data_IF_884399481783
#
_entry.id   IF_884399481783
#
_cell.length_a   1.000
_cell.length_b   1.000
_cell.length_c   1.000
_cell.angle_alpha   90.00
_cell.angle_beta   90.00
_cell.angle_gamma   90.00
#
_symmetry.space_group_name_H-M   'P 1'
#
loop_
_entity.id
_entity.type
_entity.pdbx_description
1 polymer ?
#
# COMPACT_ATOMS: atom_id res chain seq x y z
N UNK A 1 -32.79 2.56 87.18
CA UNK A 1 -32.63 1.10 86.58
C UNK A 1 -33.59 0.75 85.89
N UNK A 2 -33.27 1.59 84.49
CA UNK A 2 -34.31 0.56 83.41
C UNK A 2 -33.77 -0.39 82.57
N UNK A 3 -34.03 -1.35 82.65
CA UNK A 3 -34.17 -2.49 81.42
C UNK A 3 -34.47 -2.16 80.11
N UNK A 4 -33.31 -2.53 78.74
CA UNK A 4 -33.83 -2.37 78.03
C UNK A 4 -33.20 -4.21 77.82
N UNK A 5 -34.55 -4.25 76.65
CA UNK A 5 -34.81 -6.04 76.20
C UNK A 5 -33.94 -5.59 74.84
N UNK A 6 -33.01 -7.05 74.77
CA UNK A 6 -32.60 -7.58 73.77
C UNK A 6 -33.53 -8.10 72.68
N UNK A 7 -33.22 -7.02 71.35
CA UNK A 7 -34.14 -7.68 69.92
C UNK A 7 -32.74 -8.75 69.30
N UNK A 8 -33.50 -9.76 69.17
CA UNK A 8 -32.86 -10.86 68.25
C UNK A 8 -32.85 -10.94 66.91
N UNK A 9 -32.27 -10.36 66.09
CA UNK A 9 -32.63 -10.53 64.37
C UNK A 9 -31.75 -11.87 64.12
N UNK A 10 -33.11 -12.45 63.35
CA UNK A 10 -32.35 -13.51 62.76
C UNK A 10 -32.44 -13.49 61.30
N UNK A 11 -31.32 -13.76 61.17
CA UNK A 11 -30.42 -13.59 59.27
C UNK A 11 -30.64 -14.70 59.00
N UNK A 12 -32.12 -14.38 57.84
CA UNK A 12 -32.42 -15.58 57.12
C UNK A 12 -31.01 -15.46 55.67
N UNK A 13 -29.93 -16.08 55.73
CA UNK A 13 -29.08 -16.55 54.52
C UNK A 13 -30.01 -17.45 53.44
N UNK A 14 -30.50 -16.36 52.59
CA UNK A 14 -30.75 -16.94 50.93
C UNK A 14 -29.42 -17.42 50.34
N UNK A 15 -29.35 -18.71 50.05
CA UNK A 15 -28.13 -18.83 49.10
C UNK A 15 -28.66 -19.09 47.56
N UNK A 16 -28.03 -17.77 47.10
CA UNK A 16 -28.75 -17.68 45.64
C UNK A 16 -27.65 -18.66 45.46
N UNK A 17 -27.89 -19.61 44.15
CA UNK A 17 -27.24 -20.66 43.63
C UNK A 17 -26.89 -19.72 42.25
N UNK A 18 -25.65 -19.45 42.26
CA UNK A 18 -24.95 -18.61 40.75
C UNK A 18 -24.73 -19.70 40.37
N UNK A 19 -25.38 -20.43 39.24
CA UNK A 19 -25.22 -20.53 38.28
C UNK A 19 -23.97 -20.25 37.41
N UNK A 20 -23.10 -20.45 37.43
CA UNK A 20 -21.55 -20.07 37.10
C UNK A 20 -21.60 -20.84 35.41
N UNK A 21 -21.64 -19.73 34.76
CA UNK A 21 -21.48 -19.37 33.14
C UNK A 21 -20.26 -19.05 33.92
N UNK A 22 -19.26 -19.61 33.28
CA UNK A 22 -17.58 -18.20 32.88
C UNK A 22 -18.29 -17.63 31.66
N UNK A 23 -17.83 -16.44 31.67
CA UNK A 23 -18.35 -15.33 30.24
C UNK A 23 -17.59 -15.80 29.42
N UNK A 24 -17.95 -15.95 27.96
CA UNK A 24 -16.92 -16.46 26.83
C UNK A 24 -16.05 -15.62 26.64
N UNK A 25 -15.61 -16.58 26.47
CA UNK A 25 -13.67 -15.71 26.09
C UNK A 25 -13.32 -14.21 25.63
N UNK A 26 -12.99 -13.24 26.00
CA UNK A 26 -12.45 -12.20 25.24
C UNK A 26 -12.61 -12.46 23.94
N UNK A 27 -13.29 -11.82 22.80
CA UNK A 27 -12.56 -12.08 20.92
C UNK A 27 -11.07 -11.88 21.10
N UNK A 28 -10.36 -12.63 20.59
CA UNK A 28 -9.08 -12.97 20.50
C UNK A 28 -8.64 -11.60 19.82
N UNK A 29 -7.27 -10.52 20.14
CA UNK A 29 -7.40 -9.55 19.63
C UNK A 29 -6.69 -9.57 18.49
N UNK A 30 -7.05 -8.73 17.52
CA UNK A 30 -6.86 -8.71 16.03
C UNK A 30 -4.96 -9.39 15.71
N UNK A 31 -4.44 -9.25 15.33
CA UNK A 31 -3.11 -9.81 15.10
C UNK A 31 -2.84 -8.67 14.25
N UNK A 32 -1.64 -7.85 13.98
CA UNK A 32 -1.23 -7.10 12.66
C UNK A 32 -1.18 -7.83 11.22
N UNK A 33 -1.56 -9.01 11.73
CA UNK A 33 -1.41 -9.95 9.91
C UNK A 33 -2.37 -10.02 9.59
N UNK A 34 -3.98 -10.05 10.68
CA UNK A 34 -5.48 -9.77 10.56
C UNK A 34 -5.69 -8.46 10.33
N UNK A 35 -5.29 -7.87 10.71
CA UNK A 35 -5.50 -6.08 10.21
C UNK A 35 -4.33 -6.09 8.47
N UNK A 36 -3.74 -6.48 8.24
CA UNK A 36 -2.79 -6.90 6.80
C UNK A 36 -3.63 -7.76 5.87
N UNK A 37 -4.41 -8.72 6.16
CA UNK A 37 -5.51 -9.58 5.60
C UNK A 37 -6.87 -8.60 5.00
N UNK A 38 -6.96 -7.28 6.11
CA UNK A 38 -8.34 -7.24 6.12
C UNK A 38 -8.36 -5.92 5.12
N UNK A 39 -7.03 -5.28 4.97
CA UNK A 39 -7.08 -4.55 3.01
C UNK A 39 -7.32 -5.09 2.18
N UNK A 40 -7.15 -6.92 2.38
CA UNK A 40 -7.66 -7.36 0.78
C UNK A 40 -6.96 -6.83 0.09
N UNK A 41 -7.70 -7.42 -1.49
CA UNK A 41 -7.43 -6.44 -2.29
C UNK A 41 -7.95 -4.89 -2.53
N UNK A 42 -7.39 -4.00 -2.93
CA UNK A 42 -7.37 -2.72 -2.70
C UNK A 42 -7.11 -1.42 -3.94
N UNK A 43 -7.43 -0.94 -4.59
CA UNK A 43 -7.58 -0.54 -5.74
C UNK A 43 -6.76 1.23 -5.31
N UNK A 44 -5.29 1.67 -6.15
CA UNK A 44 -5.11 3.21 -6.46
C UNK A 44 -5.75 3.95 -6.72
N UNK A 45 -6.02 5.14 -6.19
CA UNK A 45 -6.42 6.47 -6.72
C UNK A 45 -4.82 6.86 -7.71
N UNK A 46 -4.47 6.11 -8.62
CA UNK A 46 -3.38 6.82 -9.43
C UNK A 46 -2.93 7.93 -10.44
N UNK A 47 -2.42 8.57 -10.55
CA UNK A 47 -2.17 9.78 -11.46
C UNK A 47 -3.50 11.21 -11.17
N UNK A 48 -3.98 10.80 -9.37
CA UNK A 48 -4.97 12.33 -9.14
C UNK A 48 -3.60 12.91 -8.30
N UNK A 49 -3.65 12.64 -6.83
CA UNK A 49 -2.66 13.60 -5.87
C UNK A 49 -1.21 13.35 -6.51
N UNK A 50 -0.94 12.15 -7.22
CA UNK A 50 0.56 12.30 -7.18
C UNK A 50 0.86 12.55 -8.57
N UNK A 51 -0.13 13.15 -9.70
CA UNK A 51 0.48 13.91 -11.09
C UNK A 51 0.69 15.29 -10.57
N UNK A 52 1.93 15.39 -11.36
CA UNK A 52 2.40 16.69 -11.15
C UNK A 52 3.13 17.28 -12.49
N UNK A 53 3.43 18.70 -12.46
CA UNK A 53 3.43 19.76 -13.70
C UNK A 53 4.79 20.40 -13.22
N UNK A 54 6.15 20.73 -13.68
CA UNK A 54 6.94 21.49 -13.25
C UNK A 54 7.43 21.66 -12.02
N UNK A 55 7.34 20.80 -11.19
CA UNK A 55 7.52 20.66 -9.71
C UNK A 55 6.31 20.71 -8.60
N UNK A 56 5.02 21.02 -9.28
CA UNK A 56 3.77 21.69 -8.90
C UNK A 56 2.90 20.27 -8.97
N UNK A 57 2.27 19.89 -7.63
CA UNK A 57 1.53 18.46 -7.89
C UNK A 57 0.06 19.20 -8.29
N UNK A 58 -1.11 18.49 -8.55
CA UNK A 58 -1.82 18.67 -8.97
C UNK A 58 -2.91 17.84 -9.64
N UNK A 59 -4.27 17.73 -8.51
CA UNK A 59 -4.94 16.40 -8.71
C UNK A 59 -5.42 16.35 -10.58
N UNK A 60 -5.75 17.16 -11.42
CA UNK A 60 -6.09 16.73 -13.05
C UNK A 60 -4.93 16.70 -13.95
N UNK A 61 -3.58 17.28 -13.60
CA UNK A 61 -2.92 17.16 -14.55
C UNK A 61 -2.66 16.59 -15.48
N UNK A 62 -2.59 14.77 -14.94
CA UNK A 62 -2.21 13.78 -16.14
C UNK A 62 -3.57 13.50 -16.46
N UNK A 63 -4.99 14.18 -16.68
CA UNK A 63 -5.82 14.04 -17.53
C UNK A 63 -7.12 13.10 -16.76
N UNK A 64 -6.75 12.55 -15.50
CA UNK A 64 -8.40 12.29 -14.87
C UNK A 64 -9.41 13.38 -13.70
N UNK A 65 -9.91 13.60 -13.97
CA UNK A 65 -11.22 14.36 -13.29
C UNK A 65 -11.09 13.92 -11.98
N UNK A 66 -11.82 15.16 -10.88
CA UNK A 66 -11.36 14.76 -9.67
C UNK A 66 -12.58 13.81 -8.77
N UNK A 67 -11.82 13.12 -8.10
CA UNK A 67 -12.46 11.78 -7.63
C UNK A 67 -13.76 12.66 -6.55
N UNK A 68 -14.78 11.68 -6.39
CA UNK A 68 -16.04 12.39 -5.71
C UNK A 68 -16.37 10.86 -4.53
N UNK A 69 -17.02 11.35 -3.92
CA UNK A 69 -18.00 10.55 -2.85
C UNK A 69 -18.36 9.38 -3.51
N UNK A 70 -19.06 9.31 -5.01
CA UNK A 70 -19.54 8.27 -5.96
C UNK A 70 -18.17 7.50 -6.46
N UNK A 71 -17.23 7.79 -6.36
CA UNK A 71 -15.70 7.30 -6.87
C UNK A 71 -15.95 6.14 -5.96
N UNK A 72 -15.60 6.79 -4.54
CA UNK A 72 -15.11 5.42 -3.49
C UNK A 72 -16.47 4.57 -3.40
N UNK A 73 -17.74 5.02 -3.09
CA UNK A 73 -18.75 4.37 -3.00
C UNK A 73 -19.11 3.14 -4.31
N UNK A 74 -18.33 3.34 -5.20
CA UNK A 74 -19.18 2.84 -6.12
C UNK A 74 -17.65 1.19 -6.05
N UNK A 75 -16.25 2.27 -6.06
CA UNK A 75 -14.89 1.15 -5.48
C UNK A 75 -15.33 0.23 -4.66
N UNK A 76 -15.93 0.66 -3.46
CA UNK A 76 -16.34 -0.27 -2.58
C UNK A 76 -16.97 -1.35 -2.97
N UNK A 77 -18.37 -1.09 -3.52
CA UNK A 77 -19.59 -2.26 -4.17
C UNK A 77 -19.04 -2.60 -5.45
N UNK A 78 -17.68 -2.49 -5.73
CA UNK A 78 -17.25 -3.21 -7.04
C UNK A 78 -16.26 -4.57 -6.23
N UNK A 79 -15.92 -4.69 -4.37
CA UNK A 79 -15.62 -5.14 -3.73
C UNK A 79 -14.28 -4.73 -3.15
N UNK A 80 -13.53 -4.24 -3.70
CA UNK A 80 -12.12 -3.51 -3.21
C UNK A 80 -12.51 -3.31 -1.75
N UNK A 81 -11.44 -3.36 -0.90
CA UNK A 81 -11.08 -3.93 0.62
C UNK A 81 -10.51 -2.20 1.19
N UNK A 82 -9.48 -2.05 0.16
CA UNK A 82 -9.05 -0.92 0.30
C UNK A 82 -8.83 0.15 -0.68
N UNK A 83 -7.92 1.74 -0.01
CA UNK A 83 -7.56 2.72 -1.22
C UNK A 83 -6.46 3.54 -1.17
N UNK A 84 -5.14 2.86 -2.10
CA UNK A 84 -4.23 3.78 -1.63
C UNK A 84 -4.29 5.18 -2.32
N UNK A 85 -3.96 6.50 -1.69
CA UNK A 85 -4.01 7.40 -2.70
C UNK A 85 -2.93 8.59 -2.40
N UNK A 86 -2.27 8.00 -3.38
CA UNK A 86 -0.60 8.56 -3.57
C UNK A 86 -0.93 10.61 -3.76
N UNK A 87 -0.13 10.64 -2.57
CA UNK A 87 0.15 12.19 -2.73
C UNK A 87 1.30 12.40 -2.71
N UNK A 88 1.70 13.18 -3.86
CA UNK A 88 2.73 14.42 -4.22
C UNK A 88 2.42 15.77 -3.87
N UNK A 89 3.61 16.02 -2.79
CA UNK A 89 3.53 17.40 -1.78
C UNK A 89 4.45 18.60 -2.47
N UNK A 90 5.02 17.97 -3.82
CA UNK A 90 5.93 19.02 -4.36
C UNK A 90 5.23 20.02 -4.77
N UNK A 91 5.87 22.06 -4.43
CA UNK A 91 4.75 22.44 -4.93
C UNK A 91 4.08 22.95 -4.01
N UNK A 92 3.66 22.27 -3.35
CA UNK A 92 2.69 23.25 -1.47
C UNK A 92 3.82 22.92 -0.08
N UNK A 93 4.77 22.90 -0.36
CA UNK A 93 5.52 22.93 1.07
C UNK A 93 6.04 24.71 0.73
N UNK A 94 5.88 24.96 2.01
CA UNK A 94 6.93 26.36 2.20
C UNK A 94 8.20 26.65 2.49
N UNK A 95 8.85 27.12 2.80
CA UNK A 95 10.43 27.28 2.97
C UNK A 95 10.74 26.77 4.34
N UNK A 96 12.13 26.16 4.47
CA UNK A 96 12.64 25.94 5.80
C UNK A 96 12.48 27.45 6.80
N UNK A 97 12.30 26.67 8.01
CA UNK A 97 12.64 25.53 8.79
C UNK A 97 11.32 24.58 8.95
N UNK A 98 9.84 25.94 8.57
CA UNK A 98 8.67 25.58 9.12
C UNK A 98 8.23 24.31 7.78
N UNK A 99 8.62 24.24 7.05
CA UNK A 99 8.40 23.60 5.66
C UNK A 99 6.73 23.05 5.97
N UNK A 100 5.68 24.59 6.16
CA UNK A 100 4.05 24.21 6.00
C UNK A 100 3.64 23.77 4.54
N UNK A 101 2.89 22.94 4.90
CA UNK A 101 1.77 22.30 3.92
C UNK A 101 1.33 23.51 3.83
N UNK A 102 0.69 23.83 2.79
CA UNK A 102 -0.56 24.55 1.92
C UNK A 102 -2.08 23.96 1.80
N UNK A 103 -2.30 24.82 3.05
CA UNK A 103 -3.61 24.09 3.40
C UNK A 103 -4.36 23.82 2.94
N UNK A 104 -4.84 24.41 1.58
CA UNK A 104 -5.90 23.83 0.46
C UNK A 104 -5.24 22.64 -0.34
N UNK A 105 -4.25 22.20 -0.24
CA UNK A 105 -3.76 20.72 -0.59
C UNK A 105 -4.15 19.44 0.47
N UNK A 106 -3.97 20.21 1.47
CA UNK A 106 -3.72 19.30 3.23
C UNK A 106 -5.59 19.10 2.90
N UNK A 107 -6.24 20.14 2.82
CA UNK A 107 -7.89 19.71 2.91
C UNK A 107 -8.17 18.97 1.68
N UNK A 108 -7.85 19.21 0.75
CA UNK A 108 -8.11 18.16 -0.31
C UNK A 108 -7.66 16.90 0.17
N UNK A 109 -6.99 16.67 0.30
CA UNK A 109 -6.09 14.66 0.68
C UNK A 109 -7.17 14.39 2.07
N UNK A 110 -7.34 15.19 2.85
CA UNK A 110 -8.52 15.10 3.90
C UNK A 110 -10.18 14.93 3.60
N UNK A 111 -10.06 15.15 2.49
CA UNK A 111 -11.80 15.49 1.98
C UNK A 111 -11.40 13.63 1.27
N UNK A 112 -10.64 13.38 0.46
CA UNK A 112 -10.28 11.93 -0.13
C UNK A 112 -10.70 10.60 1.03
N UNK A 113 -9.74 11.07 2.29
CA UNK A 113 -9.47 10.20 3.20
C UNK A 113 -10.88 10.00 3.94
N UNK A 114 -11.31 11.09 4.36
CA UNK A 114 -12.87 11.46 4.72
C UNK A 114 -14.00 10.54 3.82
N UNK A 115 -13.81 10.65 2.07
CA UNK A 115 -14.37 9.65 1.52
C UNK A 115 -14.64 8.32 1.22
N UNK A 116 -13.38 8.03 1.46
CA UNK A 116 -12.86 6.72 1.81
C UNK A 116 -13.69 5.91 3.17
N UNK A 117 -13.47 6.57 4.11
CA UNK A 117 -13.96 6.80 5.53
C UNK A 117 -16.06 6.51 4.91
N UNK A 118 -16.18 7.13 4.35
CA UNK A 118 -17.51 7.29 4.59
C UNK A 118 -18.21 5.49 3.65
N UNK A 119 -16.92 5.43 2.71
CA UNK A 119 -17.50 4.40 1.87
C UNK A 119 -16.90 2.87 2.80
N UNK A 120 -16.56 2.80 3.88
CA UNK A 120 -16.23 1.84 4.60
C UNK A 120 -14.50 1.14 4.32
N UNK A 121 -13.74 1.79 2.88
CA UNK A 121 -12.53 1.42 2.35
C UNK A 121 -11.17 1.55 3.30
N UNK A 122 -10.21 1.05 3.84
CA UNK A 122 -9.04 1.43 4.43
C UNK A 122 -8.55 2.34 3.68
N UNK A 123 -7.75 3.29 4.07
CA UNK A 123 -7.18 4.43 2.95
C UNK A 123 -5.59 4.56 3.42
N UNK A 124 -5.11 4.53 2.61
CA UNK A 124 -3.52 4.45 2.62
C UNK A 124 -3.25 5.73 1.94
N UNK A 125 -1.97 6.89 2.40
CA UNK A 125 -1.57 7.94 2.04
C UNK A 125 -0.14 7.97 2.81
N UNK A 126 0.73 8.17 1.54
CA UNK A 126 2.16 8.78 1.33
C UNK A 126 2.61 9.95 0.99
N UNK A 127 3.67 10.04 0.65
CA UNK A 127 4.70 10.98 0.54
C UNK A 127 5.26 10.45 -1.38
N UNK A 128 4.70 10.78 -1.93
CA UNK A 128 4.64 9.70 -3.26
C UNK A 128 5.86 10.41 -4.70
N UNK A 129 5.59 10.91 -5.42
CA UNK A 129 6.24 11.59 -6.36
C UNK A 129 7.35 12.71 -5.84
N UNK A 130 7.88 12.77 -4.47
CA UNK A 130 8.52 13.82 -4.32
C UNK A 130 10.15 13.24 -3.80
N UNK A 131 10.17 12.46 -4.56
CA UNK A 131 11.61 11.80 -4.87
C UNK A 131 11.50 11.54 -6.52
N UNK A 132 12.27 11.85 -7.43
CA UNK A 132 12.88 12.33 -8.98
C UNK A 132 13.19 11.21 -9.04
N UNK A 133 12.70 9.98 -8.86
CA UNK A 133 12.19 8.41 -10.00
C UNK A 133 13.57 8.48 -11.20
N UNK A 134 13.09 8.68 -12.28
CA UNK A 134 13.76 8.11 -13.47
C UNK A 134 14.71 9.36 -14.03
N UNK A 135 14.11 10.44 -13.60
CA UNK A 135 13.89 12.06 -14.18
C UNK A 135 15.54 12.58 -14.71
N UNK A 136 16.11 12.37 -15.82
CA UNK A 136 17.60 12.98 -16.36
C UNK A 136 17.74 14.42 -16.46
N UNK A 137 16.67 14.81 -16.02
CA UNK A 137 16.74 17.02 -17.29
C UNK A 137 17.01 17.21 -15.63
N UNK A 138 18.18 17.76 -14.96
CA UNK A 138 19.05 18.35 -14.00
C UNK A 138 18.07 19.50 -13.98
N UNK A 139 17.52 20.71 -14.21
CA UNK A 139 16.29 20.95 -14.02
C UNK A 139 15.14 21.29 -13.17
N UNK A 140 14.62 20.00 -14.05
CA UNK A 140 13.05 19.03 -13.40
C UNK A 140 13.95 18.45 -12.38
N UNK A 141 14.91 17.64 -12.49
CA UNK A 141 15.52 17.48 -10.77
C UNK A 141 15.30 17.96 -9.75
N UNK A 142 15.91 19.45 -9.90
CA UNK A 142 15.94 20.23 -8.91
C UNK A 142 13.94 20.62 -7.96
N UNK A 143 13.32 20.28 -8.84
CA UNK A 143 11.75 20.13 -8.46
C UNK A 143 11.44 19.20 -6.96
N UNK A 144 12.25 18.06 -7.35
CA UNK A 144 12.36 16.78 -6.18
C UNK A 144 13.28 17.01 -5.38
N UNK A 145 12.65 17.07 -3.90
CA UNK A 145 13.61 17.64 -2.61
C UNK A 145 14.24 15.92 -1.84
N UNK A 146 13.27 14.70 -2.34
CA UNK A 146 13.74 13.28 -1.67
C UNK A 146 14.87 13.05 -2.59
N UNK A 147 16.43 13.83 -2.76
CA UNK A 147 17.23 13.49 -3.37
C UNK A 147 17.85 12.31 -2.82
N UNK A 148 17.72 11.34 -2.71
CA UNK A 148 18.55 9.85 -2.49
C UNK A 148 20.43 9.78 -2.54
N UNK A 149 20.45 10.19 -3.56
CA UNK A 149 22.19 10.24 -4.08
C UNK A 149 22.38 11.76 -3.42
N UNK A 150 22.17 12.85 -3.55
CA UNK A 150 22.66 14.06 -3.08
C UNK A 150 22.77 14.08 -1.39
N UNK A 151 21.72 13.27 -0.75
CA UNK A 151 21.73 12.95 0.43
C UNK A 151 23.49 11.98 0.90
N UNK A 152 23.23 11.01 -0.20
CA UNK A 152 24.62 9.82 -0.08
C UNK A 152 25.80 10.64 -0.10
N UNK A 153 25.85 11.91 -0.63
CA UNK A 153 27.10 12.76 -1.31
C UNK A 153 27.04 13.99 -0.21
N UNK A 154 26.36 14.17 0.45
CA UNK A 154 26.60 15.13 2.21
C UNK A 154 25.71 15.20 2.84
N UNK A 155 26.43 14.71 4.11
CA UNK A 155 25.18 14.80 5.01
C UNK A 155 24.21 16.00 5.52
N UNK A 156 24.58 16.86 5.55
CA UNK A 156 23.82 18.54 5.31
C UNK A 156 22.97 18.52 4.87
N UNK A 157 22.85 17.67 3.11
CA UNK A 157 22.12 17.56 2.60
C UNK A 157 20.59 16.13 3.34
N UNK A 158 21.54 15.24 3.58
CA UNK A 158 20.72 14.25 4.22
C UNK A 158 20.01 14.72 5.77
N UNK A 159 20.06 16.23 6.53
CA UNK A 159 19.93 16.47 7.66
C UNK A 159 18.46 17.37 7.20
N UNK A 160 18.73 18.09 5.97
CA UNK A 160 17.87 19.08 5.25
C UNK A 160 16.48 18.12 5.04
N UNK A 161 17.32 16.74 4.80
CA UNK A 161 15.80 15.95 4.46
C UNK A 161 14.88 15.27 5.13
N UNK A 162 15.80 15.06 6.40
CA UNK A 162 15.05 14.26 7.50
C UNK A 162 14.46 15.76 8.23
N UNK A 163 15.01 16.58 8.46
CA UNK A 163 14.17 17.42 8.87
C UNK A 163 13.07 17.92 8.37
N UNK A 164 12.73 18.12 6.72
CA UNK A 164 12.08 18.19 5.94
C UNK A 164 10.56 17.31 6.03
N UNK A 165 11.07 15.90 5.98
CA UNK A 165 10.32 14.47 6.10
C UNK A 165 10.12 14.25 7.57
N UNK A 166 10.57 15.15 8.75
CA UNK A 166 10.32 15.11 10.49
C UNK A 166 8.61 16.32 9.82
N UNK A 167 8.99 17.39 9.48
CA UNK A 167 7.97 18.32 9.54
C UNK A 167 6.51 18.33 8.93
N UNK A 168 6.99 17.54 8.02
CA UNK A 168 5.89 16.73 6.89
C UNK A 168 5.27 15.88 7.62
N UNK A 169 5.40 14.93 8.30
CA UNK A 169 4.70 14.16 9.18
C UNK A 169 4.28 14.19 10.31
N UNK A 170 4.71 15.43 10.82
CA UNK A 170 4.38 16.03 11.69
C UNK A 170 3.19 17.11 11.54
N UNK A 171 2.98 17.25 10.23
CA UNK A 171 2.03 18.13 9.88
C UNK A 171 0.87 17.31 9.32
N UNK A 172 0.98 16.59 8.84
CA UNK A 172 0.24 15.54 8.09
C UNK A 172 -0.85 14.34 9.55
N UNK A 173 0.44 14.36 10.83
CA UNK A 173 -0.04 13.18 11.72
C UNK A 173 -1.02 14.19 12.55
N UNK A 174 -0.56 16.12 12.97
CA UNK A 174 -1.71 16.29 13.69
C UNK A 174 -3.10 16.60 12.57
N UNK A 175 -3.18 16.71 11.28
CA UNK A 175 -4.18 16.91 10.78
C UNK A 175 -4.91 15.65 10.61
N UNK A 176 -4.61 14.06 10.86
CA UNK A 176 -5.37 12.53 10.49
C UNK A 176 -5.11 12.11 12.16
N UNK A 177 -4.86 13.00 13.34
CA UNK A 177 -4.60 12.81 14.90
C UNK A 177 -6.11 12.34 15.03
N UNK A 178 -7.34 12.51 14.61
CA UNK A 178 -8.51 11.77 15.42
C UNK A 178 -9.21 10.82 14.53
N UNK A 179 -8.09 10.43 13.03
CA UNK A 179 -8.56 9.58 11.99
C UNK A 179 -7.98 8.23 12.63
N UNK A 180 -9.05 7.03 13.07
CA UNK A 180 -8.90 5.67 13.65
C UNK A 180 -8.21 5.20 12.79
N UNK A 181 -8.00 3.64 13.02
CA UNK A 181 -7.25 2.25 12.33
C UNK A 181 -7.91 2.09 10.82
N UNK A 182 -8.73 2.78 10.58
CA UNK A 182 -8.97 3.09 9.15
C UNK A 182 -7.86 3.51 8.13
N UNK A 183 -7.08 4.77 8.84
CA UNK A 183 -6.35 5.00 7.72
C UNK A 183 -4.75 4.82 8.66
N UNK A 184 -3.73 4.17 6.82
CA UNK A 184 -2.45 3.76 7.31
C UNK A 184 -1.81 4.77 6.83
N UNK A 185 -0.67 4.96 7.52
CA UNK A 185 0.39 5.63 6.67
C UNK A 185 1.72 5.49 6.22
N UNK A 186 2.50 5.34 4.70
CA UNK A 186 3.25 4.74 4.19
C UNK A 186 4.02 6.10 4.25
N UNK A 187 5.64 5.78 4.56
CA UNK A 187 6.57 6.54 4.98
C UNK A 187 6.99 7.82 3.39
N UNK A 188 6.93 6.93 2.70
CA UNK A 188 7.53 7.19 0.94
C UNK A 188 6.68 6.20 0.16
N UNK A 189 6.73 6.48 -1.20
CA UNK A 189 6.83 5.99 -2.35
C UNK A 189 8.43 5.02 -2.98
N UNK A 190 8.98 4.79 -3.81
CA UNK A 190 9.40 4.15 -4.78
C UNK A 190 11.16 5.01 -4.69
N UNK A 191 11.65 5.38 -3.51
CA UNK A 191 12.70 5.90 -3.56
C UNK A 191 14.21 5.56 -4.11
N UNK A 192 14.73 5.70 -5.18
CA UNK A 192 16.05 5.44 -5.80
C UNK A 192 17.00 6.61 -6.25
N UNK A 193 17.96 5.84 -6.78
CA UNK A 193 18.76 7.00 -7.33
C UNK A 193 18.35 7.19 -9.34
N UNK A 194 17.19 6.60 -9.93
CA UNK A 194 17.12 7.20 -11.18
C UNK A 194 17.10 6.13 -11.87
N UNK A 195 17.83 4.25 -11.36
CA UNK A 195 17.94 2.98 -12.11
C UNK A 195 17.08 2.39 -11.60
N UNK A 196 16.09 2.15 -10.75
CA UNK A 196 15.27 1.09 -10.28
C UNK A 196 15.57 -0.44 -10.23
N UNK A 197 16.48 0.54 -8.92
CA UNK A 197 17.29 -0.94 -8.21
C UNK A 197 18.57 -1.67 -8.96
N UNK A 198 18.92 -0.84 -10.38
CA UNK A 198 20.21 -1.42 -10.82
C UNK A 198 21.25 -0.76 -10.93
N UNK A 199 20.95 0.50 -10.45
CA UNK A 199 22.35 1.26 -9.92
C UNK A 199 23.80 1.32 -9.21
N UNK A 200 23.67 2.57 -8.76
CA UNK A 200 24.83 2.59 -7.97
C UNK A 200 25.02 2.01 -6.67
N UNK A 201 23.28 1.91 -6.29
CA UNK A 201 23.27 1.01 -4.72
C UNK A 201 23.64 -0.31 -5.05
N UNK A 202 23.78 -0.63 -6.06
CA UNK A 202 24.64 -1.76 -6.03
C UNK A 202 26.15 -1.95 -6.08
N UNK A 203 26.36 -0.85 -5.65
CA UNK A 203 28.25 -0.63 -5.80
C UNK A 203 28.37 0.28 -4.78
N UNK A 204 27.46 1.06 -3.86
CA UNK A 204 28.07 1.80 -3.50
C UNK A 204 28.03 1.65 -1.82
N UNK A 205 28.40 0.07 -1.23
CA UNK A 205 28.16 -0.20 -0.34
C UNK A 205 27.63 0.05 1.01
N UNK A 206 26.57 0.15 -0.05
CA UNK A 206 24.85 -0.19 0.74
C UNK A 206 24.49 1.27 1.76
N UNK A 207 25.35 2.32 0.84
CA UNK A 207 25.20 3.68 1.10
C UNK A 207 23.54 3.94 1.13
N UNK A 208 22.91 4.08 -0.07
CA UNK A 208 21.52 4.60 -0.51
C UNK A 208 20.82 3.44 0.41
N UNK A 209 20.85 2.60 0.95
CA UNK A 209 19.99 1.68 1.63
C UNK A 209 20.49 2.30 3.00
N UNK A 210 21.64 2.89 3.30
CA UNK A 210 21.38 2.99 4.86
C UNK A 210 20.39 4.36 5.66
N UNK A 211 20.49 5.22 4.24
CA UNK A 211 20.39 6.68 4.29
C UNK A 211 19.23 6.35 4.10
N UNK A 212 18.24 5.96 3.23
CA UNK A 212 16.71 5.41 2.87
C UNK A 212 16.26 4.56 4.55
N UNK A 213 17.24 3.60 5.48
CA UNK A 213 16.52 3.17 6.91
C UNK A 213 16.76 4.69 7.86
N UNK A 214 17.38 5.08 7.40
CA UNK A 214 17.45 6.51 8.25
C UNK A 214 16.09 7.36 8.06
N UNK A 215 15.79 7.45 6.79
CA UNK A 215 14.46 8.33 6.52
C UNK A 215 12.81 7.86 7.02
N UNK A 216 12.78 6.25 6.58
CA UNK A 216 12.08 5.36 7.47
C UNK A 216 11.86 5.81 9.39
N UNK A 217 12.77 5.85 9.66
CA UNK A 217 13.46 6.28 10.72
C UNK A 217 12.56 7.64 11.22
N UNK A 218 12.96 8.14 10.75
CA UNK A 218 12.93 9.69 11.26
C UNK A 218 10.85 9.99 11.01
N UNK A 219 10.28 9.38 9.70
CA UNK A 219 8.96 9.46 9.21
C UNK A 219 8.19 8.78 10.72
N UNK A 220 8.76 7.55 10.90
CA UNK A 220 7.90 6.63 12.03
C UNK A 220 7.72 7.91 13.36
N UNK A 221 9.04 8.05 13.41
CA UNK A 221 9.62 8.89 14.89
C UNK A 221 8.29 10.15 14.60
N UNK A 222 8.51 10.84 13.85
CA UNK A 222 7.64 12.14 13.26
C UNK A 222 5.81 11.66 13.75
N UNK A 223 6.00 10.97 12.56
CA UNK A 223 4.00 10.49 12.86
C UNK A 223 3.35 10.05 14.42
N UNK A 224 4.48 8.91 15.14
CA UNK A 224 4.18 9.36 16.63
C UNK A 224 4.13 10.13 17.47
N UNK A 225 4.89 11.07 17.22
CA UNK A 225 4.98 12.71 17.92
C UNK A 225 4.06 12.99 17.69
N UNK A 226 3.01 12.85 16.52
CA UNK A 226 1.70 13.93 15.95
C UNK A 226 0.83 13.13 17.03
N UNK A 227 1.33 12.47 18.01
CA UNK A 227 0.22 12.87 18.94
C UNK A 227 -1.28 11.79 18.42
N UNK A 228 -2.49 11.85 19.46
CA UNK A 228 -3.64 11.42 19.11
C UNK A 228 -3.96 9.55 18.45
N UNK A 229 -4.35 9.06 17.58
CA UNK A 229 -4.82 8.17 16.97
C UNK A 229 -3.42 8.03 16.14
N UNK A 230 -2.43 8.73 16.10
CA UNK A 230 -1.09 8.30 15.49
C UNK A 230 -0.05 7.35 16.29
N UNK A 231 -0.84 7.27 17.56
CA UNK A 231 0.33 6.63 18.37
C UNK A 231 -0.09 5.02 18.46
N UNK A 232 -0.51 5.11 17.86
CA UNK A 232 -1.30 3.61 17.27
C UNK A 232 -1.39 3.17 15.72
N UNK A 233 -1.25 4.11 15.22
CA UNK A 233 -1.97 3.77 13.57
C UNK A 233 -0.53 3.01 13.06
N UNK A 234 -1.35 2.28 11.99
CA UNK A 234 -0.42 0.96 11.47
C UNK A 234 0.55 2.11 10.17
N UNK A 235 1.52 1.71 10.22
CA UNK A 235 2.57 2.48 9.41
C UNK A 235 3.21 1.69 8.26
N UNK A 236 2.99 2.09 7.49
CA UNK A 236 3.73 0.81 6.12
C UNK A 236 5.50 1.74 5.07
N UNK A 237 5.94 0.96 5.64
CA UNK A 237 7.42 1.07 5.22
C UNK A 237 8.23 0.82 4.16
N UNK A 238 8.51 0.89 3.16
CA UNK A 238 8.92 0.36 1.76
C UNK A 238 10.57 0.10 1.56
N UNK A 239 10.73 -0.78 1.26
CA UNK A 239 12.55 -0.80 0.93
C UNK A 239 12.68 0.09 -0.27
N UNK A 240 14.11 0.10 -0.89
CA UNK A 240 14.69 0.63 -1.95
C UNK A 240 13.74 0.13 -2.88
N UNK A 241 13.02 1.09 -3.86
CA UNK A 241 12.55 0.99 -5.08
C UNK A 241 11.54 0.62 -4.83
N UNK A 242 10.56 0.32 -3.61
CA UNK A 242 9.83 -0.88 -3.31
C UNK A 242 10.05 -2.27 -3.92
N UNK A 243 11.44 -2.13 -4.45
CA UNK A 243 11.45 -3.54 -5.20
C UNK A 243 11.32 -4.75 -3.99
N UNK A 244 11.01 -6.08 -4.05
CA UNK A 244 10.35 -6.96 -2.98
C UNK A 244 11.93 -7.52 -2.93
N UNK A 245 12.90 -7.89 -3.81
CA UNK A 245 14.07 -8.68 -3.60
C UNK A 245 14.80 -7.29 -2.58
N UNK A 246 15.01 -6.45 -2.97
CA UNK A 246 15.61 -5.78 -2.59
C UNK A 246 15.34 -4.98 -1.12
N UNK A 247 13.80 -5.16 -0.87
CA UNK A 247 13.42 -4.59 0.66
C UNK A 247 14.07 -5.80 1.51
N UNK A 248 14.30 -7.26 1.17
CA UNK A 248 14.04 -8.42 1.76
C UNK A 248 15.72 -8.17 1.94
N UNK A 249 16.54 -8.08 1.17
CA UNK A 249 17.88 -7.73 1.35
C UNK A 249 18.65 -6.74 2.26
N UNK A 250 18.05 -5.51 2.18
CA UNK A 250 18.48 -4.14 2.82
C UNK A 250 17.37 -3.50 3.65
N UNK A 251 16.20 -3.82 3.55
CA UNK A 251 15.50 -3.03 5.07
C UNK A 251 15.86 -3.52 6.00
N UNK A 252 15.52 -2.40 7.04
CA UNK A 252 15.81 -2.53 8.25
C UNK A 252 14.76 -1.44 8.94
N UNK A 253 13.93 -2.47 9.61
CA UNK A 253 12.57 -1.88 10.10
C UNK A 253 12.91 -0.84 11.32
N UNK A 254 12.41 0.46 11.04
CA UNK A 254 12.27 1.17 11.74
C UNK A 254 12.17 0.71 13.31
N UNK A 255 12.66 1.55 14.61
CA UNK A 255 12.69 1.27 15.48
C UNK A 255 11.22 1.82 16.04
N UNK A 256 9.97 1.19 16.28
CA UNK A 256 9.18 1.69 17.04
C UNK A 256 8.83 1.59 18.62
N UNK A 257 8.13 2.58 18.94
CA UNK A 257 7.93 2.69 20.69
C UNK A 257 5.95 2.14 20.45
N UNK A 258 5.76 1.59 19.40
CA UNK A 258 4.61 0.42 19.51
C UNK A 258 4.76 -0.45 18.65
N UNK A 259 4.37 -1.87 19.68
CA UNK A 259 4.78 -3.04 19.02
C UNK A 259 3.72 -3.40 18.02
N UNK A 260 3.91 -4.31 17.02
CA UNK A 260 3.09 -4.76 15.81
C UNK A 260 2.21 -3.72 14.88
N UNK A 261 2.73 -2.44 14.75
CA UNK A 261 2.46 -1.78 14.07
C UNK A 261 3.16 -1.03 12.72
N UNK A 262 3.68 -1.94 12.49
CA UNK A 262 4.29 -1.79 11.40
C UNK A 262 4.11 -2.57 10.24
N UNK A 263 4.26 -2.34 9.10
CA UNK A 263 3.68 -3.14 7.96
C UNK A 263 5.17 -2.89 6.90
N UNK A 264 5.41 -4.13 5.90
CA UNK A 264 6.00 -3.90 4.91
C UNK A 264 5.76 -3.43 3.75
N UNK A 265 5.82 -2.42 3.18
CA UNK A 265 5.30 -1.84 1.62
C UNK A 265 6.03 -2.33 0.65
N UNK A 266 5.62 -3.18 -0.49
CA UNK A 266 6.25 -3.61 -1.52
C UNK A 266 5.37 -3.29 -3.31
N UNK A 267 5.97 -2.98 -4.15
CA UNK A 267 5.31 -2.99 -5.33
C UNK A 267 5.79 -4.02 -6.32
N UNK A 268 5.38 -4.96 -6.91
CA UNK A 268 5.48 -5.44 -8.23
C UNK A 268 4.84 -5.75 -9.34
N UNK A 269 5.06 -5.14 -10.38
CA UNK A 269 4.44 -5.52 -12.27
C UNK A 269 5.82 -6.60 -12.56
N UNK A 270 6.21 -7.64 -12.08
CA UNK A 270 6.98 -8.81 -12.68
C UNK A 270 6.55 -9.61 -13.25
N UNK A 271 6.52 -9.94 -14.61
CA UNK A 271 7.81 -9.25 -14.89
C UNK A 271 7.45 -7.89 -15.79
N UNK A 272 7.97 -6.56 -15.97
CA UNK A 272 7.79 -5.67 -16.02
C UNK A 272 7.43 -5.33 -17.79
N UNK A 273 8.17 -6.43 -18.32
CA UNK A 273 8.36 -6.70 -19.95
C UNK A 273 6.36 -7.34 -20.38
N UNK A 274 6.30 -7.66 -19.47
CA UNK A 274 4.49 -8.45 -19.67
C UNK A 274 3.64 -7.41 -19.23
N UNK A 275 3.63 -7.21 -17.75
CA UNK A 275 3.10 -6.70 -16.39
C UNK A 275 2.57 -5.04 -17.24
N UNK A 276 3.86 -4.21 -17.15
CA UNK A 276 4.36 -2.96 -17.56
C UNK A 276 3.92 -2.29 -18.99
N UNK A 277 4.69 -2.83 -19.93
CA UNK A 277 4.85 -2.21 -21.26
C UNK A 277 4.26 -3.43 -22.17
N UNK A 278 3.48 -4.16 -22.32
CA UNK A 278 3.32 -5.36 -22.83
C UNK A 278 4.28 -5.84 -24.67
N UNK A 279 5.33 -5.92 -23.85
CA UNK A 279 6.42 -6.03 -25.18
C UNK A 279 6.39 -7.69 -25.21
N UNK A 280 5.91 -8.35 -24.02
CA UNK A 280 5.62 -9.86 -24.14
C UNK A 280 3.92 -9.70 -23.64
N UNK A 281 3.11 -10.67 -24.27
CA UNK A 281 2.02 -11.03 -24.28
C UNK A 281 1.42 -12.04 -23.90
N UNK A 282 2.33 -12.87 -23.24
CA UNK A 282 2.18 -14.35 -22.68
C UNK A 282 2.56 -14.18 -21.47
N UNK A 283 1.87 -15.09 -20.49
CA UNK A 283 2.35 -15.23 -19.10
C UNK A 283 2.12 -16.50 -18.86
N UNK A 284 3.48 -16.92 -17.92
CA UNK A 284 2.95 -18.79 -17.19
C UNK A 284 3.49 -20.05 -18.30
N UNK A 285 3.33 -20.73 -17.43
CA UNK A 285 4.40 -21.98 -18.35
C UNK A 285 3.27 -23.13 -19.72
N UNK A 286 2.50 -21.83 -20.34
CA UNK A 286 1.52 -22.32 -21.19
C UNK A 286 1.79 -21.45 -22.31
N UNK A 287 2.47 -20.35 -21.90
CA UNK A 287 2.77 -19.29 -23.28
C UNK A 287 3.85 -19.44 -23.36
N UNK A 288 3.48 -19.14 -24.89
CA UNK A 288 5.15 -18.80 -25.86
C UNK A 288 5.95 -17.57 -26.29
N UNK A 289 4.90 -16.64 -26.07
CA UNK A 289 5.75 -14.70 -26.09
C UNK A 289 5.75 -14.51 -24.51
N UNK A 290 6.71 -15.22 -23.90
CA UNK A 290 6.83 -15.20 -22.39
C UNK A 290 8.32 -14.17 -22.21
N UNK A 291 8.08 -13.38 -21.21
CA UNK A 291 9.59 -12.76 -21.21
C UNK A 291 10.59 -13.98 -20.20
N UNK A 292 11.84 -14.40 -20.79
CA UNK A 292 12.31 -15.26 -20.39
C UNK A 292 12.99 -15.43 -19.25
N UNK A 293 12.70 -16.75 -18.36
CA UNK A 293 12.85 -16.97 -17.12
C UNK A 293 12.01 -16.52 -16.05
N UNK A 294 11.08 -15.96 -16.61
CA UNK A 294 10.02 -15.55 -15.62
C UNK A 294 8.58 -16.03 -15.42
N UNK A 295 7.73 -16.25 -14.41
CA UNK A 295 6.46 -16.83 -14.75
C UNK A 295 6.00 -17.25 -13.13
N UNK A 296 5.17 -18.70 -13.25
CA UNK A 296 4.65 -19.00 -12.05
C UNK A 296 5.46 -18.63 -10.84
N UNK A 297 6.73 -19.89 -11.05
CA UNK A 297 8.00 -20.45 -9.90
C UNK A 297 8.55 -19.12 -9.65
N UNK A 298 9.04 -18.17 -10.29
CA UNK A 298 9.93 -17.34 -10.26
C UNK A 298 8.99 -16.03 -9.07
N UNK A 299 7.20 -15.84 -9.84
CA UNK A 299 6.65 -15.21 -8.62
C UNK A 299 6.15 -15.70 -7.48
N UNK A 300 6.16 -16.58 -7.35
CA UNK A 300 5.85 -17.63 -6.17
C UNK A 300 7.14 -17.64 -5.01
N UNK A 301 8.18 -17.61 -5.71
CA UNK A 301 9.96 -17.39 -4.89
C UNK A 301 9.87 -16.29 -4.08
N UNK A 302 9.45 -15.65 -5.32
CA UNK A 302 9.53 -13.77 -4.76
C UNK A 302 8.43 -13.54 -3.51
N UNK A 303 7.72 -14.08 -3.65
CA UNK A 303 6.43 -14.08 -2.38
C UNK A 303 7.07 -14.78 -1.37
N UNK A 304 7.46 -16.33 -1.60
CA UNK A 304 8.29 -17.00 -0.23
C UNK A 304 8.96 -16.44 0.48
N UNK A 305 10.21 -15.30 -0.14
CA UNK A 305 11.32 -14.65 0.46
C UNK A 305 10.57 -13.66 1.33
N UNK A 306 9.66 -13.03 1.15
CA UNK A 306 8.65 -11.84 1.63
C UNK A 306 7.94 -13.07 2.70
N UNK A 307 7.21 -13.32 3.05
CA UNK A 307 6.82 -14.29 3.62
C UNK A 307 7.46 -14.92 5.04
N UNK A 308 8.87 -15.84 4.46
CA UNK A 308 9.96 -15.89 5.44
C UNK A 308 10.45 -15.11 5.92
N UNK A 309 10.73 -13.78 5.50
CA UNK A 309 11.59 -13.01 6.43
C UNK A 309 10.54 -11.74 6.83
N UNK A 310 9.26 -11.63 6.77
CA UNK A 310 8.13 -10.87 7.09
C UNK A 310 7.12 -11.71 8.07
N UNK A 311 6.12 -12.15 7.40
CA UNK A 311 4.90 -12.88 7.13
C UNK A 311 5.24 -13.94 9.03
N UNK A 312 5.82 -14.56 8.74
CA UNK A 312 6.11 -15.43 9.38
C UNK A 312 6.61 -14.80 10.98
N UNK A 313 7.37 -13.68 11.05
CA UNK A 313 7.58 -13.41 12.14
C UNK A 313 6.20 -11.80 12.68
N UNK A 314 5.23 -11.95 11.61
CA UNK A 314 3.75 -11.45 12.46
C UNK A 314 3.97 -10.23 11.92
N UNK A 315 4.96 -9.81 10.49
CA UNK A 315 4.66 -8.24 10.23
C UNK A 315 3.96 -8.28 8.72
N UNK A 316 2.67 -7.70 8.67
CA UNK A 316 2.03 -7.40 7.70
C UNK A 316 2.84 -7.29 6.22
N UNK A 317 2.40 -7.82 5.19
CA UNK A 317 3.62 -7.16 3.81
C UNK A 317 2.29 -7.12 3.13
N UNK A 318 2.09 -5.94 2.17
CA UNK A 318 1.36 -5.29 1.43
C UNK A 318 1.73 -4.70 0.09
N UNK A 319 1.43 -5.52 -0.86
CA UNK A 319 1.77 -4.88 -2.29
C UNK A 319 0.97 -3.27 -2.50
N UNK A 320 1.69 -2.16 -2.59
CA UNK A 320 1.04 -0.87 -2.44
C UNK A 320 1.14 -0.51 -3.70
N UNK A 321 1.44 -1.93 -4.78
CA UNK A 321 1.30 -1.12 -6.33
C UNK A 321 1.52 -2.77 -6.79
N UNK A 322 0.56 -2.87 -7.72
CA UNK A 322 0.82 -4.30 -8.27
C UNK A 322 -0.31 -4.15 -9.94
N UNK A 323 0.10 -4.37 -10.42
CA UNK A 323 -1.01 -4.63 -12.30
C UNK A 323 -0.55 -5.22 -13.05
N UNK A 324 -1.51 -4.96 -14.43
CA UNK A 324 -0.82 -5.56 -15.75
C UNK A 324 -1.98 -4.59 -16.97
N UNK A 325 -1.14 -4.32 -17.82
CA UNK A 325 -1.59 -3.32 -18.70
C UNK A 325 -2.88 -4.34 -19.57
N UNK A 326 -3.44 -3.24 -20.04
CA UNK A 326 -4.28 -3.62 -20.87
C UNK A 326 -3.92 -4.44 -22.32
N UNK A 327 -4.36 -5.53 -22.85
CA UNK A 327 -4.01 -6.35 -24.13
C UNK A 327 -4.83 -5.59 -25.34
N UNK A 328 -4.52 -6.19 -26.58
CA UNK A 328 -5.05 -5.62 -27.81
C UNK A 328 -5.95 -7.04 -28.64
N UNK A 329 -5.37 -8.06 -28.42
CA UNK A 329 -6.31 -9.19 -28.50
C UNK A 329 -7.08 -9.72 -27.37
N UNK A 330 -8.14 -10.40 -27.53
CA UNK A 330 -8.76 -11.32 -26.57
C UNK A 330 -7.44 -12.20 -25.97
N UNK A 331 -7.08 -13.19 -26.68
CA UNK A 331 -6.10 -14.07 -26.52
C UNK A 331 -5.10 -13.58 -25.25
N UNK A 332 -4.24 -12.59 -25.59
CA UNK A 332 -3.41 -11.77 -24.41
C UNK A 332 -4.03 -11.11 -23.25
N UNK A 333 -5.20 -10.69 -23.75
CA UNK A 333 -6.23 -10.49 -22.78
C UNK A 333 -6.80 -11.51 -21.32
N UNK A 334 -6.87 -13.07 -22.23
CA UNK A 334 -6.80 -13.77 -21.37
C UNK A 334 -5.85 -14.23 -20.15
N UNK A 335 -4.59 -14.19 -20.47
CA UNK A 335 -3.46 -14.23 -20.61
C UNK A 335 -3.02 -13.36 -18.99
N UNK A 336 -3.39 -11.75 -19.47
CA UNK A 336 -3.67 -11.13 -18.60
C UNK A 336 -4.48 -11.23 -17.32
N UNK A 337 -5.75 -11.62 -17.62
CA UNK A 337 -6.54 -12.29 -16.46
C UNK A 337 -6.17 -13.34 -15.98
N UNK A 338 -5.49 -13.99 -16.34
CA UNK A 338 -4.95 -15.61 -15.76
C UNK A 338 -3.88 -15.04 -14.83
N UNK A 339 -2.80 -13.95 -15.33
CA UNK A 339 -1.89 -13.72 -14.55
C UNK A 339 -1.86 -13.18 -13.07
N UNK A 340 -3.18 -11.72 -12.95
CA UNK A 340 -3.76 -11.12 -12.02
C UNK A 340 -4.48 -12.63 -11.17
N UNK A 341 -4.91 -13.02 -11.98
CA UNK A 341 -5.92 -14.31 -10.80
C UNK A 341 -4.71 -15.42 -9.99
N UNK A 342 -3.67 -15.73 -10.61
CA UNK A 342 -2.43 -16.57 -10.43
C UNK A 342 -1.94 -15.80 -8.96
N UNK A 343 -1.67 -14.44 -9.34
CA UNK A 343 -0.76 -13.50 -8.24
C UNK A 343 -1.66 -13.68 -7.21
N UNK A 344 -2.63 -13.31 -7.22
CA UNK A 344 -4.04 -12.77 -6.14
C UNK A 344 -4.14 -13.98 -5.52
N UNK A 345 -4.35 -15.21 -6.34
CA UNK A 345 -4.24 -16.33 -5.27
C UNK A 345 -2.86 -16.72 -4.47
N UNK A 346 -1.62 -16.23 -5.07
CA UNK A 346 0.02 -16.35 -4.11
C UNK A 346 -0.50 -15.72 -3.33
N UNK A 347 -0.65 -14.43 -3.50
CA UNK A 347 -0.76 -13.22 -2.42
C UNK A 347 -1.79 -13.56 -1.22
N UNK A 348 -2.35 -13.48 -1.59
CA UNK A 348 -3.82 -15.01 -0.19
C UNK A 348 -3.17 -15.93 0.20
N UNK A 349 -2.39 -16.80 -0.09
CA UNK A 349 -1.85 -17.93 0.55
C UNK A 349 -0.77 -17.23 1.44
N UNK A 350 -0.39 -16.54 1.08
CA UNK A 350 0.59 -15.79 2.14
C UNK A 350 0.38 -14.46 2.97
N UNK A 351 -1.15 -14.65 2.91
CA UNK A 351 -1.19 -13.75 3.55
C UNK A 351 -0.56 -11.91 3.58
N UNK A 352 -0.90 -11.82 2.37
CA UNK A 352 -0.45 -10.47 1.96
C UNK A 352 -1.92 -10.07 1.17
N UNK A 353 -1.85 -8.76 1.33
CA UNK A 353 -2.72 -7.79 0.39
C UNK A 353 -2.24 -6.92 -0.97
N UNK A 354 -2.96 -6.64 -1.42
CA UNK A 354 -2.36 -5.41 -2.43
C UNK A 354 -2.90 -4.86 -3.01
N UNK A 355 -3.17 -3.22 -3.53
CA UNK A 355 -3.72 -2.36 -4.19
C UNK A 355 -3.22 -2.34 -5.83
N UNK A 356 -4.62 -2.93 -6.87
CA UNK A 356 -4.04 -2.92 -7.35
C UNK A 356 -3.78 -1.27 -8.73
N UNK A 357 -2.99 -0.84 -9.52
CA UNK A 357 -2.73 0.14 -9.95
C UNK A 357 -3.42 0.53 -10.73
N UNK A 358 -3.96 1.41 -10.38
CA UNK A 358 -5.27 2.25 -11.84
C UNK A 358 -5.09 3.81 -11.62
N UNK A 359 -4.35 4.15 -13.36
CA UNK A 359 -4.09 5.43 -13.30
C UNK A 359 -5.46 6.40 -14.30
N UNK A 360 -6.46 5.48 -14.35
CA UNK A 360 -7.19 6.02 -15.05
C UNK A 360 -6.96 5.49 -16.85
N UNK A 361 -5.89 5.18 -17.37
CA UNK A 361 -5.91 4.98 -19.15
C UNK A 361 -6.18 3.90 -19.48
N UNK A 362 -6.94 4.19 -20.25
CA UNK A 362 -7.33 2.76 -20.99
C UNK A 362 -6.81 2.55 -22.67
N UNK A 363 -6.12 3.18 -22.88
CA UNK A 363 -5.05 2.51 -23.86
C UNK A 363 -4.39 1.17 -23.61
N UNK A 364 -4.25 0.58 -24.52
CA UNK A 364 -3.53 -0.71 -24.56
C UNK A 364 -1.87 -0.47 -24.65
N UNK A 365 -1.16 -1.70 -23.79
CA UNK A 365 -0.04 -1.45 -23.60
C UNK A 365 0.77 -0.10 -22.69
N UNK A 366 1.80 0.09 -23.38
CA UNK A 366 2.61 1.05 -21.96
C UNK A 366 1.45 1.86 -20.72
N UNK A 367 1.40 1.87 -20.09
CA UNK A 367 0.98 2.41 -19.35
C UNK A 367 -0.91 2.54 -19.10
N UNK A 368 -1.60 1.69 -19.64
CA UNK A 368 -2.91 1.44 -19.82
C UNK A 368 -2.81 0.43 -18.33
N UNK A 369 -3.30 0.88 -17.30
CA UNK A 369 -3.77 0.25 -16.33
C UNK A 369 -5.06 0.34 -15.82
N UNK A 370 -6.11 1.39 -16.58
CA UNK A 370 -7.34 1.72 -16.22
C UNK A 370 -8.14 1.01 -16.07
N UNK A 371 -9.24 0.64 -15.25
CA UNK A 371 -10.39 -0.34 -15.31
C UNK A 371 -11.03 0.42 -14.62
N UNK A 372 -11.04 1.89 -13.42
CA UNK A 372 -12.03 2.58 -13.21
C UNK A 372 -11.91 3.96 -13.93
N UNK A 373 -13.20 4.49 -14.10
CA UNK A 373 -13.07 6.22 -14.37
C UNK A 373 -13.25 6.55 -12.86
N UNK A 374 -12.48 7.60 -12.57
CA UNK A 374 -11.96 7.99 -11.33
C UNK A 374 -13.03 9.32 -10.98
N UNK A 375 -13.60 9.70 -11.99
CA UNK A 375 -14.89 10.70 -11.55
C UNK A 375 -16.17 9.90 -10.57
N UNK A 376 -16.04 8.93 -11.09
CA UNK A 376 -17.55 8.24 -11.27
C UNK A 376 -17.53 7.21 -10.42
N UNK A 377 -16.52 6.16 -10.37
CA UNK A 377 -16.08 5.07 -10.10
C UNK A 377 -16.72 3.74 -10.95
N UNK A 378 -17.31 4.07 -11.60
CA UNK A 378 -17.65 3.27 -12.49
C UNK A 378 -16.41 2.36 -13.83
N UNK A 379 -17.02 0.88 -13.95
CA UNK A 379 -16.12 0.32 -14.55
C UNK A 379 -15.74 1.05 -16.19
N UNK A 380 -14.45 0.69 -16.88
CA UNK A 380 -14.01 1.43 -17.85
C UNK A 380 -13.38 0.29 -18.69
N UNK A 381 -13.78 0.30 -20.10
CA UNK A 381 -13.31 -1.06 -20.75
C UNK A 381 -14.02 -2.77 -20.30
N UNK A 382 -13.24 -3.81 -19.77
CA UNK A 382 -13.11 -4.41 -19.24
C UNK A 382 -12.52 -4.57 -18.09
N UNK A 383 -12.65 -3.65 -17.03
CA UNK A 383 -12.23 -3.13 -15.97
C UNK A 383 -13.39 -4.61 -15.18
N UNK A 384 -14.44 -4.36 -15.16
CA UNK A 384 -15.33 -5.47 -14.36
C UNK A 384 -14.72 -6.66 -14.05
N UNK A 385 -13.78 -7.10 -16.01
CA UNK A 385 -13.66 -8.55 -15.71
C UNK A 385 -12.58 -8.80 -14.86
N UNK A 386 -11.35 -7.84 -14.94
CA UNK A 386 -10.23 -7.23 -14.53
C UNK A 386 -10.48 -7.12 -12.58
N UNK A 387 -11.32 -6.74 -12.33
CA UNK A 387 -11.62 -6.31 -10.96
C UNK A 387 -12.28 -7.64 -10.47
N UNK A 388 -12.86 -8.33 -11.23
CA UNK A 388 -13.33 -9.53 -10.47
C UNK A 388 -12.54 -10.95 -10.49
N UNK A 389 -11.50 -10.91 -11.59
CA UNK A 389 -10.70 -11.58 -11.58
C UNK A 389 -9.44 -11.56 -10.62
N UNK A 390 -9.34 -10.52 -9.33
CA UNK A 390 -8.40 -10.87 -9.15
C UNK A 390 -8.86 -10.67 -7.37
N UNK A 391 -10.20 -9.63 -7.26
CA UNK A 391 -11.53 -10.20 -6.30
C UNK A 391 -11.71 -11.35 -6.18
N UNK A 392 -12.31 -12.05 -6.64
CA UNK A 392 -12.57 -13.21 -6.69
C UNK A 392 -11.32 -14.47 -5.94
N UNK A 393 -10.24 -14.25 -6.90
CA UNK A 393 -9.70 -15.33 -6.65
C UNK A 393 -8.84 -14.97 -5.00
N UNK A 394 -8.63 -13.79 -5.09
CA UNK A 394 -8.28 -13.32 -3.18
C UNK A 394 -9.36 -13.40 -2.29
N UNK A 395 -10.27 -13.43 -2.27
CA UNK A 395 -11.46 -13.96 -1.79
C UNK A 395 -11.95 -15.13 -1.52
N UNK A 396 -11.74 -16.42 -2.69
CA UNK A 396 -12.42 -17.38 -2.50
C UNK A 396 -11.28 -18.42 -1.10
N UNK A 397 -12.22 -18.71 -0.43
CA UNK A 397 -12.25 -19.41 1.06
C UNK A 397 -12.50 -20.75 0.67
N UNK A 398 -12.60 -21.59 -0.36
CA UNK A 398 -12.77 -23.09 -1.02
C UNK A 398 -11.85 -23.62 -0.84
N UNK A 399 -10.96 -24.54 0.61
CA UNK A 399 -10.00 -24.92 0.64
C UNK A 399 -9.44 -26.24 -0.96
N UNK A 400 -10.23 -26.10 -1.70
CA UNK A 400 -10.00 -26.76 -2.91
C UNK A 400 -9.31 -25.69 -3.80
N UNK A 401 -9.68 -24.63 -3.81
CA UNK A 401 -8.97 -23.20 -4.98
C UNK A 401 -7.63 -23.43 -4.01
N UNK A 402 -6.97 -24.18 -4.98
CA UNK A 402 -5.50 -24.30 -4.78
C UNK A 402 -4.79 -23.47 -5.86
N UNK A 403 -3.56 -22.92 -5.59
CA UNK A 403 -2.16 -22.33 -6.85
C UNK A 403 -2.40 -23.34 -8.17
N UNK A 404 -2.33 -24.75 -7.71
CA UNK A 404 -2.63 -25.49 -9.12
C UNK A 404 -3.45 -25.29 -9.22
N UNK A 405 -5.12 -25.68 -9.01
CA UNK A 405 -6.28 -25.37 -9.87
C UNK A 405 -6.13 -24.13 -10.41
N UNK A 406 -6.00 -22.71 -9.81
CA UNK A 406 -5.51 -21.78 -10.78
C UNK A 406 -4.85 -22.03 -11.89
N UNK A 407 -3.60 -22.88 -11.74
CA UNK A 407 -2.68 -23.18 -12.73
C UNK A 407 -2.95 -23.57 -13.99
N UNK A 408 -4.15 -24.88 -13.38
CA UNK A 408 -4.83 -25.96 -14.59
C UNK A 408 -6.03 -24.60 -15.08
N UNK A 409 -5.86 -23.41 -15.31
CA UNK A 409 -6.93 -22.64 -15.96
C UNK A 409 -6.05 -22.01 -16.86
N UNK A 410 -4.95 -21.96 -17.53
CA UNK A 410 -4.22 -21.21 -17.76
C UNK A 410 -4.41 -20.70 -19.46
N UNK A 411 -4.31 -20.00 -20.37
CA UNK A 411 -4.45 -20.04 -21.09
C UNK A 411 -3.80 -20.68 -22.06
N UNK A 412 -4.59 -21.62 -23.56
CA UNK A 412 -3.28 -21.59 -24.02
C UNK A 412 -2.95 -21.19 -25.13
N UNK A 413 -1.45 -20.90 -25.74
CA UNK A 413 -0.68 -20.02 -26.44
C UNK A 413 -1.35 -20.80 -28.10
N UNK A 414 -1.80 -19.96 -29.02
CA UNK A 414 -2.16 -19.85 -30.44
C UNK A 414 -0.87 -19.27 -30.88
N UNK A 415 -0.11 -19.09 -30.52
CA UNK A 415 1.31 -18.65 -31.50
C UNK A 415 2.01 -20.03 -31.71
N UNK A 416 3.00 -19.76 -32.96
CA UNK A 416 3.69 -21.06 -33.26
C UNK A 416 4.78 -20.86 -32.93
#
# INVERSE_FOLDING_TARGET
>A
MKKLPLLLIALISSLMSCNGQTPPPAPAEKTAIDFGMSMGIGWNLGNQLDAHINGISGETFWGNQEATQQTFDNVKKAGFRSVRIPVTWMGHIGPAPTYTIERAWLDRVEELVLMAKKAGLIAIINIHHDGFGAETDVVKRGYYWLDLPAAVASEEKNQQIKQQLTMMWLQIGQRFQNEGEYLVFETMNEIQDGQWGAGANRTDGGAQYRVLNEWNQVCVSAIRAAGGENETRYIGVPGYVCNPDLTVENLVLPEDVVPNRLMVAVHSYDPWEFAGTAKYNEWGHTGKDVVPGSGEVQYVNMLNRLYNMYIRRGIPVYFGEFGCVRRVSQQDEEFRLYYLRYICKAMRDRKMSAMYWDNGNIKSGDDGFGIINHATGKYIGNGEQVARAMIESWENNDPNYTLQLVAGTAPQSSRK
#
